data_IF_439315190668
#
_entry.id   IF_439315190668
#
_cell.length_a   1.000
_cell.length_b   1.000
_cell.length_c   1.000
_cell.angle_alpha   90.00
_cell.angle_beta   90.00
_cell.angle_gamma   90.00
#
_symmetry.space_group_name_H-M   'P 1'
#
loop_
_entity.id
_entity.type
_entity.pdbx_description
1 polymer ?
#
# COMPACT_ATOMS: atom_id res chain seq x y z
N UNK A 1 -16.52 70.33 3.74
CA UNK A 1 -15.71 70.19 4.93
C UNK A 1 -15.99 68.87 6.25
N UNK A 2 -15.45 67.71 5.54
CA UNK A 2 -15.71 66.79 6.60
C UNK A 2 -15.00 66.65 7.96
N UNK A 3 -15.49 66.59 8.99
CA UNK A 3 -14.76 66.84 10.41
C UNK A 3 -13.99 65.57 10.68
N UNK A 4 -12.32 65.55 10.71
CA UNK A 4 -10.87 64.73 10.70
C UNK A 4 -11.25 64.15 12.01
N UNK A 5 -12.11 64.43 13.09
CA UNK A 5 -12.44 63.68 14.34
C UNK A 5 -13.22 61.99 13.90
N UNK A 6 -13.68 62.27 12.88
CA UNK A 6 -15.00 61.02 12.89
C UNK A 6 -14.57 60.06 11.90
N UNK A 7 -13.17 60.82 10.97
CA UNK A 7 -12.40 59.60 10.26
C UNK A 7 -11.73 58.08 11.49
N UNK A 8 -10.89 58.98 12.28
CA UNK A 8 -10.22 58.38 13.19
C UNK A 8 -10.53 57.38 14.49
N UNK A 9 -12.05 57.88 14.51
CA UNK A 9 -12.79 56.92 15.25
C UNK A 9 -13.95 55.61 14.29
N UNK A 10 -13.76 56.31 13.09
CA UNK A 10 -14.46 55.00 12.54
C UNK A 10 -13.58 53.57 11.90
N UNK A 11 -11.64 54.36 11.39
CA UNK A 11 -10.71 53.35 11.46
C UNK A 11 -10.14 52.67 12.61
N UNK A 12 -10.64 52.84 13.87
CA UNK A 12 -10.05 52.27 15.35
C UNK A 12 -11.38 51.34 15.44
N UNK A 13 -12.12 51.89 14.97
CA UNK A 13 -13.83 50.41 15.51
C UNK A 13 -13.54 49.49 14.24
N UNK A 14 -12.88 49.41 12.98
CA UNK A 14 -13.11 48.42 11.70
C UNK A 14 -11.42 47.68 12.14
N UNK A 15 -10.55 48.75 12.77
CA UNK A 15 -9.49 47.78 13.34
C UNK A 15 -9.61 46.79 13.97
N UNK A 16 -10.36 47.50 15.33
CA UNK A 16 -10.76 46.52 16.68
C UNK A 16 -11.55 45.34 16.21
N UNK A 17 -12.73 45.36 15.17
CA UNK A 17 -13.42 44.44 14.55
C UNK A 17 -12.77 43.58 13.94
N UNK A 18 -11.94 43.99 13.03
CA UNK A 18 -10.93 43.00 12.10
C UNK A 18 -9.38 42.36 12.55
N UNK A 19 -9.33 42.68 14.73
CA UNK A 19 -8.44 42.33 15.18
C UNK A 19 -9.25 41.11 15.89
N UNK A 20 -10.41 41.39 16.27
CA UNK A 20 -11.42 40.58 16.89
C UNK A 20 -11.46 39.49 15.78
N UNK A 21 -11.94 39.69 14.79
CA UNK A 21 -12.42 38.38 14.06
C UNK A 21 -10.88 37.41 13.54
N UNK A 22 -10.02 37.91 13.65
CA UNK A 22 -8.63 37.48 13.60
C UNK A 22 -8.75 36.60 14.87
N UNK A 23 -8.94 36.92 15.59
CA UNK A 23 -8.44 36.37 17.23
C UNK A 23 -9.87 35.23 17.28
N UNK A 24 -10.96 35.21 16.73
CA UNK A 24 -12.30 34.56 16.33
C UNK A 24 -11.87 33.58 15.50
N UNK A 25 -11.01 33.93 14.32
CA UNK A 25 -10.82 32.92 13.11
C UNK A 25 -9.68 31.89 14.00
N UNK A 26 -9.02 32.13 15.26
CA UNK A 26 -8.48 31.20 15.49
C UNK A 26 -9.35 30.25 16.62
N UNK A 27 -10.41 30.37 16.12
CA UNK A 27 -11.31 29.15 16.76
C UNK A 27 -10.78 27.80 16.95
N UNK A 28 -10.19 27.47 17.84
CA UNK A 28 -9.19 26.61 18.13
C UNK A 28 -10.56 25.24 17.72
N UNK A 29 -9.86 24.48 16.24
CA UNK A 29 -10.42 23.26 16.24
C UNK A 29 -9.64 22.28 17.21
N UNK A 30 -10.94 21.91 18.14
CA UNK A 30 -10.61 20.94 19.12
C UNK A 30 -9.51 19.74 18.47
N UNK A 31 -8.51 19.84 18.79
CA UNK A 31 -7.66 18.56 18.35
C UNK A 31 -8.40 17.12 18.55
N UNK A 32 -9.01 16.75 17.47
CA UNK A 32 -9.20 15.04 17.49
C UNK A 32 -8.70 14.28 18.00
N UNK A 33 -8.62 14.36 19.37
CA UNK A 33 -7.75 13.25 20.37
C UNK A 33 -7.25 11.70 19.72
N UNK A 34 -8.68 11.51 19.69
CA UNK A 34 -9.05 10.08 18.17
C UNK A 34 -8.24 9.70 17.81
N UNK A 35 -7.91 10.94 16.35
CA UNK A 35 -7.51 11.37 15.45
C UNK A 35 -6.06 11.35 15.52
N UNK A 36 -5.51 11.55 16.53
CA UNK A 36 -4.28 12.04 17.23
C UNK A 36 -3.59 10.85 17.53
N UNK A 37 -4.17 10.38 18.03
CA UNK A 37 -3.92 8.76 18.51
C UNK A 37 -3.59 8.08 17.73
N UNK A 38 -4.24 7.53 16.78
CA UNK A 38 -4.84 7.35 15.88
C UNK A 38 -3.06 6.99 14.77
N UNK A 39 -3.05 8.86 14.52
CA UNK A 39 -1.67 9.21 13.54
C UNK A 39 -0.69 8.45 14.05
N UNK A 40 -0.74 8.74 15.51
CA UNK A 40 0.72 8.44 16.57
C UNK A 40 0.92 7.28 16.35
N UNK A 41 0.35 6.35 17.01
CA UNK A 41 -0.17 5.11 16.51
C UNK A 41 0.52 4.12 15.28
N UNK A 42 0.12 4.72 14.22
CA UNK A 42 0.54 4.45 13.12
C UNK A 42 1.84 4.67 12.48
N UNK A 43 2.40 6.28 13.15
CA UNK A 43 4.17 6.56 12.74
C UNK A 43 4.85 5.40 13.63
N UNK A 44 4.41 5.32 14.82
CA UNK A 44 5.16 4.41 15.77
C UNK A 44 5.33 3.15 15.27
N UNK A 45 4.16 2.58 15.03
CA UNK A 45 4.10 0.70 14.66
C UNK A 45 5.18 0.90 13.30
N UNK A 46 4.76 2.02 12.19
CA UNK A 46 5.57 1.26 11.05
C UNK A 46 7.13 1.55 11.18
N UNK A 47 7.55 2.52 12.28
CA UNK A 47 9.35 2.88 12.48
C UNK A 47 9.39 1.34 13.22
N UNK A 48 8.94 1.35 14.41
CA UNK A 48 9.40 0.01 15.45
C UNK A 48 8.52 -1.06 15.72
N UNK A 49 7.46 -1.06 15.01
CA UNK A 49 7.11 -2.28 15.17
C UNK A 49 6.03 -2.69 16.13
N UNK A 50 4.98 -3.12 16.29
CA UNK A 50 3.56 -3.99 17.12
C UNK A 50 4.50 -4.16 18.64
N UNK A 51 5.28 -5.16 18.60
CA UNK A 51 5.68 -5.46 20.31
C UNK A 51 7.04 -4.57 20.75
N UNK A 52 7.63 -3.00 20.01
CA UNK A 52 8.57 -2.55 20.74
C UNK A 52 7.54 -1.40 20.61
N UNK A 53 6.47 -1.23 20.39
CA UNK A 53 5.56 0.13 20.88
C UNK A 53 4.79 -0.07 22.45
N UNK A 54 5.05 1.01 23.24
CA UNK A 54 4.00 0.89 24.17
C UNK A 54 3.13 1.99 24.08
N UNK A 55 2.36 1.93 24.68
CA UNK A 55 0.87 2.81 24.86
C UNK A 55 1.47 4.11 25.74
N UNK A 56 2.13 4.08 26.64
CA UNK A 56 3.07 5.34 26.99
C UNK A 56 3.66 6.26 26.11
N UNK A 57 4.32 5.87 25.00
CA UNK A 57 5.19 6.16 23.63
C UNK A 57 3.84 7.20 22.97
N UNK A 58 3.28 6.36 22.93
CA UNK A 58 1.83 6.15 22.05
C UNK A 58 1.11 7.67 22.01
N UNK A 59 0.83 7.92 23.87
CA UNK A 59 -0.16 8.94 24.64
C UNK A 59 1.37 9.59 24.77
N UNK A 60 2.24 10.06 24.83
CA UNK A 60 3.55 10.95 24.73
C UNK A 60 3.37 11.91 23.51
N UNK A 61 3.64 10.77 22.23
CA UNK A 61 3.31 11.00 20.72
C UNK A 61 2.45 12.07 20.30
N UNK A 62 0.72 11.40 20.54
CA UNK A 62 -0.01 11.90 20.30
C UNK A 62 -0.01 13.31 21.13
N UNK A 63 0.35 13.92 22.29
CA UNK A 63 0.16 15.02 23.34
C UNK A 63 -0.76 14.64 23.72
N UNK A 64 -1.53 13.14 24.31
CA UNK A 64 -2.53 13.40 25.30
C UNK A 64 -2.56 12.21 26.56
N UNK A 65 -3.29 12.65 27.63
CA UNK A 65 -3.26 12.00 28.95
C UNK A 65 -2.91 10.08 28.45
N UNK A 66 -2.40 9.45 28.96
CA UNK A 66 -2.18 7.85 28.70
C UNK A 66 -3.62 7.63 28.79
N UNK A 67 -4.72 7.38 29.73
CA UNK A 67 -5.92 7.65 30.18
C UNK A 67 -6.90 7.07 28.94
N UNK A 68 -6.38 8.56 28.19
CA UNK A 68 -7.27 8.58 27.04
C UNK A 68 -7.46 7.23 25.74
N UNK A 69 -5.82 7.16 25.61
CA UNK A 69 -5.78 6.14 24.83
C UNK A 69 -5.99 4.50 24.92
N UNK A 70 -6.59 4.30 26.70
CA UNK A 70 -6.96 3.38 27.22
C UNK A 70 -8.77 3.20 26.42
N UNK A 71 -8.84 4.83 27.10
CA UNK A 71 -10.65 5.22 26.69
C UNK A 71 -11.07 5.03 25.45
N UNK A 72 -10.21 5.46 24.30
CA UNK A 72 -10.66 5.46 22.73
C UNK A 72 -10.49 3.66 22.42
N UNK A 73 -9.74 3.54 22.65
CA UNK A 73 -9.16 1.95 21.82
C UNK A 73 -9.01 1.29 22.58
N UNK A 74 -9.12 0.58 23.97
CA UNK A 74 -8.74 -0.17 25.11
C UNK A 74 -7.26 -0.61 24.91
N UNK A 75 -7.79 -1.51 24.31
CA UNK A 75 -5.89 -2.34 24.97
C UNK A 75 -5.09 -2.05 23.80
N UNK A 76 -3.65 -2.58 23.63
CA UNK A 76 -2.95 -1.85 22.21
C UNK A 76 -2.97 -3.24 20.85
N UNK A 77 -3.50 -4.22 21.32
CA UNK A 77 -4.42 -4.74 20.18
C UNK A 77 -5.56 -4.18 19.33
N UNK A 78 -6.29 -3.81 19.97
CA UNK A 78 -7.85 -3.05 19.72
C UNK A 78 -7.02 -1.48 18.77
N UNK A 79 -6.42 -0.54 19.47
CA UNK A 79 -5.56 0.06 18.67
C UNK A 79 -4.91 -0.08 17.31
N UNK A 80 -4.28 -1.35 17.28
CA UNK A 80 -3.36 -1.63 16.50
C UNK A 80 -4.85 -2.05 15.04
N UNK A 81 -5.56 -2.90 15.55
CA UNK A 81 -6.64 -2.87 14.46
C UNK A 81 -7.39 -2.26 14.03
N UNK A 82 -7.55 -0.85 15.13
CA UNK A 82 -7.70 0.52 15.01
C UNK A 82 -7.53 1.25 13.45
N UNK A 83 -5.82 1.19 14.13
CA UNK A 83 -5.46 1.75 12.78
C UNK A 83 -5.50 1.13 11.53
N UNK A 84 -5.32 0.03 11.01
CA UNK A 84 -5.78 -0.96 10.10
C UNK A 84 -6.96 -0.42 9.13
N UNK A 85 -8.14 -0.55 10.35
CA UNK A 85 -9.50 0.21 9.88
C UNK A 85 -9.71 1.85 9.69
N UNK A 86 -8.87 2.18 10.40
CA UNK A 86 -8.63 3.55 9.71
C UNK A 86 -8.15 3.88 8.36
N UNK A 87 -7.49 3.05 7.90
CA UNK A 87 -6.71 2.50 6.61
C UNK A 87 -7.46 2.04 5.34
N UNK A 88 -8.59 1.16 5.93
CA UNK A 88 -9.57 0.49 5.00
C UNK A 88 -10.00 1.37 3.61
N UNK A 89 -10.18 2.78 4.02
CA UNK A 89 -11.05 3.51 3.09
C UNK A 89 -9.63 3.59 1.85
N UNK A 90 -8.44 3.48 2.28
CA UNK A 90 -7.19 3.36 1.03
C UNK A 90 -7.51 2.26 0.32
N UNK A 91 -7.85 1.49 1.05
CA UNK A 91 -8.05 -0.06 0.05
C UNK A 91 -9.35 0.02 -1.01
N UNK A 92 -10.33 0.61 -0.28
CA UNK A 92 -11.82 0.76 -1.03
C UNK A 92 -11.26 1.52 -2.24
N UNK A 93 -10.04 2.69 -2.22
CA UNK A 93 -9.67 3.11 -3.52
C UNK A 93 -9.57 1.79 -3.85
N UNK A 94 -8.49 1.43 -4.15
CA UNK A 94 -7.63 0.56 -4.63
C UNK A 94 -8.36 -0.90 -5.54
N UNK A 95 -9.82 -1.00 -4.79
CA UNK A 95 -10.53 -1.88 -5.25
C UNK A 95 -11.26 -0.77 -6.79
N UNK A 96 -11.76 -0.23 -6.50
CA UNK A 96 -12.26 1.13 -7.19
C UNK A 96 -10.84 1.15 -8.53
N UNK A 97 -10.18 1.24 -8.18
CA UNK A 97 -9.04 1.54 -9.29
C UNK A 97 -8.62 0.21 -10.02
N UNK A 98 -8.63 -0.75 -9.43
CA UNK A 98 -8.62 -1.76 -9.96
C UNK A 98 -9.58 -2.30 -11.15
N UNK A 99 -11.19 -2.32 -10.42
CA UNK A 99 -12.39 -2.45 -11.25
C UNK A 99 -12.32 -1.48 -12.70
N UNK A 100 -11.59 -0.28 -12.50
CA UNK A 100 -11.55 0.71 -13.61
C UNK A 100 -10.63 0.48 -14.56
N UNK A 101 -9.47 0.17 -14.44
CA UNK A 101 -7.82 -0.65 -14.99
C UNK A 101 -8.70 -1.85 -15.94
N UNK A 102 -9.53 -3.14 -14.89
CA UNK A 102 -9.98 -4.36 -15.54
C UNK A 102 -11.11 -3.16 -16.51
N UNK A 103 -11.72 -2.82 -16.61
CA UNK A 103 -12.92 -1.89 -17.30
C UNK A 103 -12.02 -1.53 -18.84
N UNK A 104 -11.05 -0.99 -18.58
CA UNK A 104 -10.43 -0.06 -19.74
C UNK A 104 -10.08 -1.20 -20.92
N UNK A 105 -11.32 -0.89 -21.72
CA UNK A 105 -10.78 -1.66 -23.02
C UNK A 105 -9.80 -0.95 -23.94
N UNK A 106 -9.15 0.33 -23.97
CA UNK A 106 -7.76 0.41 -24.48
C UNK A 106 -6.22 0.21 -23.34
N UNK A 107 -5.40 -0.10 -24.72
CA UNK A 107 -4.07 -0.53 -23.85
C UNK A 107 -3.75 -1.93 -23.54
N UNK A 108 -2.48 -1.79 -22.80
CA UNK A 108 -2.17 -3.14 -22.46
C UNK A 108 -3.06 -3.55 -21.07
N UNK A 109 -3.83 -4.48 -20.65
CA UNK A 109 -5.09 -4.82 -19.80
C UNK A 109 -3.90 -5.12 -18.37
N UNK A 110 -2.84 -5.65 -18.51
CA UNK A 110 -2.05 -6.16 -17.38
C UNK A 110 -0.94 -4.86 -17.03
N UNK A 111 -0.38 -3.93 -18.16
CA UNK A 111 -0.13 -2.58 -17.80
C UNK A 111 -0.83 -1.58 -16.73
N UNK A 112 -2.33 -1.91 -17.25
CA UNK A 112 -3.72 -0.96 -16.07
C UNK A 112 -3.66 -1.48 -15.08
N UNK A 113 -3.66 -2.87 -14.88
CA UNK A 113 -3.28 -3.35 -13.55
C UNK A 113 -2.58 -3.30 -13.28
N UNK A 114 -1.27 -3.45 -13.35
CA UNK A 114 0.26 -2.77 -12.90
C UNK A 114 0.11 -1.45 -12.00
N UNK A 115 -0.44 -0.30 -13.22
CA UNK A 115 -0.65 0.90 -12.23
C UNK A 115 -1.59 1.00 -11.18
N UNK A 116 -2.75 0.49 -11.56
CA UNK A 116 -4.00 0.43 -10.37
C UNK A 116 -3.05 -0.17 -9.04
N UNK A 117 -1.85 -1.23 -8.81
CA UNK A 117 -1.58 -1.73 -8.07
C UNK A 117 -0.78 -0.96 -7.64
N UNK A 118 0.09 0.08 -8.14
CA UNK A 118 1.38 0.78 -8.04
C UNK A 118 1.07 2.45 -7.78
N UNK A 119 -0.02 2.80 -8.41
CA UNK A 119 0.08 4.34 -8.58
C UNK A 119 -0.62 4.80 -6.99
N UNK A 120 -1.51 4.41 -6.34
CA UNK A 120 -2.13 5.28 -5.01
C UNK A 120 -1.18 4.70 -4.43
N UNK A 121 0.22 3.99 -4.02
CA UNK A 121 1.25 4.11 -3.18
C UNK A 121 2.01 4.96 -3.26
N UNK A 122 2.76 4.99 -4.77
CA UNK A 122 3.68 5.91 -4.93
C UNK A 122 3.01 6.97 -5.42
N UNK A 123 2.38 7.45 -5.27
CA UNK A 123 1.85 8.91 -5.03
C UNK A 123 1.14 9.36 -3.40
N UNK A 124 0.67 8.36 -2.49
CA UNK A 124 0.31 8.85 -1.30
C UNK A 124 1.57 9.40 -0.68
N UNK A 125 2.66 8.61 -1.23
CA UNK A 125 4.21 8.93 -0.58
C UNK A 125 4.83 10.25 -0.55
N UNK A 126 3.99 11.27 -1.39
CA UNK A 126 4.33 12.81 -1.30
C UNK A 126 4.27 13.00 -0.63
N UNK A 127 3.33 13.14 0.74
CA UNK A 127 2.12 13.33 1.57
C UNK A 127 3.39 12.66 3.06
N UNK A 128 3.41 13.13 4.26
CA UNK A 128 3.73 12.97 5.45
C UNK A 128 3.31 11.58 5.79
N UNK A 129 1.62 11.95 6.17
CA UNK A 129 0.70 10.46 5.95
C UNK A 129 0.76 9.68 5.15
N UNK A 130 0.90 9.69 4.26
CA UNK A 130 1.03 8.73 2.97
C UNK A 130 2.71 7.57 2.90
N UNK A 131 3.36 8.42 3.62
CA UNK A 131 4.89 7.76 3.51
C UNK A 131 4.71 7.07 5.08
N UNK A 132 4.20 7.24 5.77
CA UNK A 132 3.56 6.38 7.19
C UNK A 132 3.01 5.54 7.03
N UNK A 133 2.31 5.23 5.99
CA UNK A 133 0.86 4.55 5.47
C UNK A 133 1.47 3.34 4.96
N UNK A 134 2.42 3.55 3.75
CA UNK A 134 3.17 2.54 3.11
C UNK A 134 4.24 1.70 3.51
N UNK A 135 4.91 2.59 4.90
CA UNK A 135 6.19 2.05 5.61
C UNK A 135 4.86 0.78 6.45
N UNK A 136 3.72 1.00 7.19
CA UNK A 136 3.06 0.43 8.44
C UNK A 136 2.34 -1.15 7.40
N UNK A 137 1.93 -0.64 6.14
CA UNK A 137 1.34 -1.54 5.42
C UNK A 137 2.95 -2.70 4.83
N UNK A 138 3.68 -2.02 4.66
CA UNK A 138 4.53 -2.68 3.98
C UNK A 138 5.67 -3.74 5.61
N UNK A 139 5.42 -3.06 6.52
CA UNK A 139 5.75 -3.81 7.40
C UNK A 139 4.83 -5.15 7.96
N UNK A 140 3.73 -4.78 8.09
CA UNK A 140 2.21 -5.62 8.25
C UNK A 140 2.18 -6.44 7.43
N UNK A 141 2.70 -6.61 5.82
CA UNK A 141 2.92 -7.40 5.23
C UNK A 141 4.35 -8.32 5.27
N UNK A 142 5.32 -7.68 5.40
CA UNK A 142 6.68 -8.66 5.66
C UNK A 142 6.73 -9.10 6.88
N UNK A 143 6.15 -8.61 7.53
CA UNK A 143 6.81 -9.23 9.56
C UNK A 143 6.21 -10.37 9.80
N UNK A 144 4.63 -10.60 9.36
CA UNK A 144 3.41 -11.75 9.48
C UNK A 144 3.80 -12.37 10.76
N UNK A 145 3.70 -11.15 12.12
CA UNK A 145 3.12 -11.79 13.14
C UNK A 145 1.68 -12.11 13.38
N UNK A 146 1.61 -12.82 14.73
CA UNK A 146 0.31 -13.38 15.02
C UNK A 146 -0.93 -12.21 15.00
N UNK A 147 -0.41 -11.21 15.03
CA UNK A 147 -1.09 -9.72 15.79
C UNK A 147 -1.75 -8.85 14.32
N UNK A 148 -0.48 -9.09 13.34
CA UNK A 148 -1.09 -8.77 11.88
C UNK A 148 -1.73 -9.45 11.38
N UNK A 149 -1.64 -10.71 11.17
CA UNK A 149 -2.46 -11.74 10.37
C UNK A 149 -3.45 -11.59 10.50
N UNK A 150 -4.26 -11.00 11.42
CA UNK A 150 -5.45 -10.96 11.23
C UNK A 150 -6.48 -9.77 10.37
N UNK A 151 -5.44 -9.01 10.63
CA UNK A 151 -5.82 -7.59 9.66
C UNK A 151 -5.62 -7.95 8.45
N UNK A 152 -4.35 -8.81 8.11
CA UNK A 152 -3.75 -8.81 6.84
C UNK A 152 -4.98 -9.76 5.86
N UNK A 153 -5.57 -11.10 6.82
CA UNK A 153 -6.71 -11.58 6.14
C UNK A 153 -8.33 -10.84 6.01
N UNK A 154 -8.40 -9.76 6.98
CA UNK A 154 -9.54 -8.93 6.67
C UNK A 154 -9.32 -8.51 5.66
N UNK A 155 -8.39 -7.44 5.72
CA UNK A 155 -8.52 -5.86 4.76
C UNK A 155 -7.39 -6.50 3.92
N UNK A 156 -6.40 -7.19 3.04
CA UNK A 156 -5.38 -7.34 2.12
C UNK A 156 -5.51 -8.60 1.13
N UNK A 157 -5.87 -9.28 2.15
CA UNK A 157 -6.23 -10.98 0.94
C UNK A 157 -7.09 -10.83 0.52
N UNK A 158 -8.68 -9.83 0.50
CA UNK A 158 -9.33 -9.90 -0.05
C UNK A 158 -8.97 -9.13 -1.81
N UNK A 159 -8.43 -7.89 -1.48
CA UNK A 159 -7.76 -7.28 -2.52
C UNK A 159 -6.51 -8.13 -3.39
N UNK A 160 -5.56 -8.61 -2.84
CA UNK A 160 -4.56 -9.57 -3.16
C UNK A 160 -5.53 -10.64 -4.18
N UNK A 161 -6.69 -10.87 -3.87
CA UNK A 161 -7.21 -12.26 -4.49
C UNK A 161 -7.94 -11.43 -5.35
N UNK A 162 -8.62 -10.21 -5.62
CA UNK A 162 -8.59 -9.50 -7.06
C UNK A 162 -7.79 -9.28 -7.75
N UNK A 163 -6.61 -8.79 -7.39
CA UNK A 163 -6.04 -8.27 -8.19
C UNK A 163 -5.11 -9.53 -9.06
N UNK A 164 -5.07 -10.95 -7.87
CA UNK A 164 -4.65 -12.37 -8.74
C UNK A 164 -5.76 -12.82 -10.03
N UNK A 165 -6.56 -12.63 -9.88
CA UNK A 165 -7.68 -12.59 -10.84
C UNK A 165 -7.80 -11.73 -12.16
N UNK A 166 -8.09 -10.65 -11.47
CA UNK A 166 -7.70 -9.76 -12.82
C UNK A 166 -6.36 -9.82 -13.45
N UNK A 167 -5.08 -9.75 -12.83
CA UNK A 167 -3.83 -10.43 -13.74
C UNK A 167 -4.22 -11.87 -14.50
N UNK A 168 -4.51 -12.91 -13.58
CA UNK A 168 -4.63 -14.10 -14.83
C UNK A 168 -5.92 -13.77 -15.92
N UNK A 169 -6.83 -13.06 -16.00
CA UNK A 169 -7.58 -12.57 -16.86
C UNK A 169 -6.91 -12.32 -18.05
N UNK A 170 -5.86 -10.71 -17.53
CA UNK A 170 -5.32 -10.22 -18.33
C UNK A 170 -4.07 -11.28 -19.16
N UNK A 171 -3.04 -12.22 -18.66
CA UNK A 171 -2.72 -12.77 -19.17
C UNK A 171 -3.00 -14.28 -19.87
N UNK A 172 -4.50 -14.19 -19.68
CA UNK A 172 -4.68 -15.47 -20.75
C UNK A 172 -4.92 -16.41 -22.14
N UNK A 173 -4.84 -14.43 -22.59
CA UNK A 173 -4.85 -14.37 -24.16
C UNK A 173 -3.10 -15.15 -24.55
N UNK A 174 -2.73 -14.20 -24.30
CA UNK A 174 -1.07 -15.09 -24.10
C UNK A 174 -0.69 -16.03 -24.11
N UNK A 175 -1.11 -16.70 -22.72
CA UNK A 175 -1.09 -17.64 -21.86
C UNK A 175 -2.06 -18.76 -21.35
N UNK A 176 -2.51 -19.34 -22.10
CA UNK A 176 -4.19 -20.40 -21.67
C UNK A 176 -4.06 -21.26 -21.08
N UNK A 177 -2.73 -21.84 -20.92
CA UNK A 177 -1.89 -22.71 -19.92
C UNK A 177 -1.86 -22.61 -18.40
N UNK A 178 -1.94 -20.92 -18.46
CA UNK A 178 -1.29 -20.61 -17.32
C UNK A 178 -2.15 -20.05 -16.32
N UNK A 179 -1.71 -21.34 -15.03
CA UNK A 179 -3.21 -21.71 -13.79
C UNK A 179 -3.27 -20.51 -13.05
N UNK A 180 -4.17 -19.78 -11.82
CA UNK A 180 -4.28 -19.07 -11.33
C UNK A 180 -3.23 -19.13 -10.18
N UNK A 181 -3.02 -20.09 -9.79
CA UNK A 181 -1.71 -20.29 -8.53
C UNK A 181 -0.41 -19.96 -9.29
N UNK A 182 -0.20 -20.30 -10.77
CA UNK A 182 0.90 -19.57 -11.42
C UNK A 182 1.35 -17.64 -10.67
N UNK A 183 -0.09 -17.45 -11.40
CA UNK A 183 -0.44 -15.52 -10.90
C UNK A 183 -0.17 -15.37 -10.02
N UNK A 184 -0.45 -16.07 -9.04
CA UNK A 184 -0.57 -15.98 -7.31
C UNK A 184 1.10 -15.68 -7.03
N UNK A 185 2.16 -16.36 -7.75
CA UNK A 185 3.39 -16.25 -7.82
C UNK A 185 3.87 -14.96 -8.67
N UNK A 186 3.54 -14.68 -9.33
CA UNK A 186 3.73 -13.23 -10.14
C UNK A 186 3.31 -12.51 -9.48
N UNK A 187 1.81 -12.02 -8.74
CA UNK A 187 1.54 -11.32 -8.15
C UNK A 187 2.50 -11.18 -6.62
N UNK A 188 3.07 -12.27 -5.86
CA UNK A 188 3.59 -12.29 -4.72
C UNK A 188 4.81 -11.32 -5.09
N UNK A 189 5.74 -11.92 -6.28
CA UNK A 189 7.18 -11.42 -6.76
C UNK A 189 6.82 -9.39 -7.39
N UNK A 190 5.62 -9.49 -7.52
CA UNK A 190 5.84 -7.84 -7.96
C UNK A 190 5.31 -7.26 -6.50
N UNK A 191 4.52 -7.70 -5.44
CA UNK A 191 4.15 -6.71 -4.27
C UNK A 191 5.52 -7.05 -3.54
N UNK A 192 6.60 -8.25 -3.51
CA UNK A 192 7.82 -7.72 -3.11
C UNK A 192 8.70 -7.33 -3.60
N UNK A 193 8.84 -6.89 -4.57
CA UNK A 193 9.31 -5.50 -6.07
C UNK A 193 8.90 -4.43 -5.00
N UNK A 194 7.43 -4.03 -5.04
CA UNK A 194 6.96 -2.53 -4.75
C UNK A 194 7.29 -2.67 -2.93
N UNK A 195 7.06 -3.55 -2.46
CA UNK A 195 7.50 -3.70 -0.97
C UNK A 195 8.53 -3.03 -0.34
N UNK A 196 9.75 -3.80 -1.03
CA UNK A 196 11.19 -3.17 -1.04
C UNK A 196 11.23 -1.93 -1.51
N UNK A 197 10.60 -1.43 -2.49
CA UNK A 197 10.98 -0.18 -3.20
C UNK A 197 10.72 0.88 -2.62
N UNK A 198 9.63 0.47 -0.92
CA UNK A 198 9.05 1.20 -0.50
C UNK A 198 9.45 1.51 0.80
N UNK A 199 10.07 0.73 1.75
CA UNK A 199 10.70 0.17 2.86
C UNK A 199 12.32 0.24 2.99
N UNK A 200 12.76 -0.18 1.61
CA UNK A 200 14.60 -0.24 1.74
C UNK A 200 15.47 1.39 1.64
N UNK A 201 15.96 1.77 2.66
CA UNK A 201 16.46 2.94 2.41
C UNK A 201 17.84 2.49 1.99
N UNK A 202 18.61 1.38 1.40
CA UNK A 202 19.89 1.04 0.98
C UNK A 202 20.09 1.57 -0.12
N UNK A 203 18.89 1.81 -0.91
CA UNK A 203 19.59 2.18 -2.57
C UNK A 203 19.92 3.77 -2.29
N UNK A 204 19.79 4.32 -1.25
CA UNK A 204 20.92 5.52 -1.35
C UNK A 204 22.18 5.55 -1.21
N UNK A 205 22.45 4.45 -0.59
CA UNK A 205 24.45 4.06 0.09
C UNK A 205 24.96 3.25 -1.08
N UNK A 206 23.92 2.48 -1.89
CA UNK A 206 24.10 1.35 -3.03
C UNK A 206 24.56 2.30 -4.34
N UNK A 207 23.85 3.27 -4.66
CA UNK A 207 23.88 4.62 -5.31
C UNK A 207 25.42 5.32 -4.75
N UNK A 208 26.04 5.61 -4.07
CA UNK A 208 26.31 6.10 -3.36
C UNK A 208 25.94 7.91 -3.42
N UNK A 209 24.98 7.69 -2.78
CA UNK A 209 24.16 8.93 -3.02
C UNK A 209 23.20 9.55 -3.61
N UNK A 210 23.61 9.03 -5.43
CA UNK A 210 22.78 9.75 -6.40
C UNK A 210 21.17 9.29 -6.27
N UNK A 211 20.75 8.48 -5.76
CA UNK A 211 19.55 7.83 -5.54
C UNK A 211 18.35 8.30 -4.31
N UNK A 212 17.52 8.37 -4.49
CA UNK A 212 17.02 8.79 -3.33
C UNK A 212 15.82 7.28 -2.93
N UNK A 213 15.36 7.43 -1.44
CA UNK A 213 14.98 6.06 -1.19
C UNK A 213 13.80 6.50 -1.54
N UNK A 214 12.96 5.48 -2.06
CA UNK A 214 11.23 5.50 -2.72
C UNK A 214 10.81 6.88 -3.87
N UNK A 215 12.06 7.08 -4.49
CA UNK A 215 11.30 8.03 -5.00
C UNK A 215 10.26 8.26 -5.85
N UNK A 216 9.50 8.96 -5.98
CA UNK A 216 8.41 8.73 -7.20
C UNK A 216 8.45 8.80 -8.58
N UNK A 217 9.36 9.90 -9.06
CA UNK A 217 10.17 9.67 -10.15
C UNK A 217 10.42 8.76 -10.72
N UNK A 218 10.82 7.61 -10.04
CA UNK A 218 10.95 6.33 -10.90
C UNK A 218 10.09 5.67 -10.41
N UNK A 219 9.06 5.49 -10.57
CA UNK A 219 7.49 5.11 -10.52
C UNK A 219 7.28 4.20 -11.76
N UNK A 220 7.87 5.06 -13.36
CA UNK A 220 7.11 4.46 -14.58
C UNK A 220 8.07 3.61 -14.70
N UNK A 221 9.78 3.10 -14.45
CA UNK A 221 10.39 2.28 -14.33
C UNK A 221 10.09 1.43 -13.52
N UNK A 222 9.32 1.43 -12.17
CA UNK A 222 8.89 0.31 -11.55
C UNK A 222 7.79 -0.53 -12.36
N UNK A 223 6.80 0.18 -12.93
CA UNK A 223 5.79 -0.08 -13.63
C UNK A 223 6.08 -1.21 -14.57
N UNK A 224 7.42 -0.90 -15.39
CA UNK A 224 7.56 -1.03 -16.54
C UNK A 224 8.63 -2.49 -15.94
N UNK A 225 9.11 -2.46 -14.74
CA UNK A 225 10.01 -3.34 -14.46
C UNK A 225 9.11 -4.98 -14.16
N UNK A 226 7.72 -4.09 -13.28
CA UNK A 226 6.84 -5.45 -13.02
C UNK A 226 5.35 -5.71 -14.43
N UNK A 227 5.66 -5.07 -14.99
CA UNK A 227 4.27 -5.48 -16.15
C UNK A 227 5.65 -6.79 -17.06
N UNK A 228 7.36 -6.40 -16.93
CA UNK A 228 7.67 -7.35 -17.69
C UNK A 228 8.03 -8.32 -16.69
N UNK A 229 8.22 -8.44 -15.57
CA UNK A 229 8.57 -9.17 -14.56
C UNK A 229 7.40 -10.34 -14.67
N UNK A 230 6.04 -10.03 -14.55
CA UNK A 230 5.36 -10.42 -14.35
C UNK A 230 5.22 -11.38 -16.13
N UNK A 231 5.04 -10.68 -16.85
CA UNK A 231 5.22 -12.13 -18.56
C UNK A 231 5.98 -12.60 -18.27
N UNK A 232 7.53 -12.24 -18.26
CA UNK A 232 8.58 -13.22 -17.95
C UNK A 232 8.44 -14.34 -16.90
N UNK A 233 7.77 -14.36 -16.24
CA UNK A 233 7.51 -14.84 -14.90
C UNK A 233 6.05 -16.17 -15.84
N UNK A 234 4.78 -15.16 -15.90
CA UNK A 234 3.78 -16.07 -16.90
C UNK A 234 4.68 -17.11 -17.77
N UNK A 235 5.42 -16.68 -18.82
CA UNK A 235 5.73 -17.26 -19.90
C UNK A 235 7.21 -18.44 -19.31
N UNK A 236 7.99 -18.31 -18.22
CA UNK A 236 9.02 -19.29 -17.68
C UNK A 236 7.46 -20.70 -16.74
N UNK A 237 6.67 -19.81 -16.40
CA UNK A 237 6.05 -21.19 -16.03
C UNK A 237 5.30 -22.21 -17.15
N UNK A 238 4.63 -21.61 -18.01
CA UNK A 238 4.31 -22.50 -18.89
C UNK A 238 5.06 -23.07 -19.64
N UNK A 239 6.68 -22.47 -20.34
CA UNK A 239 7.33 -23.18 -20.56
C UNK A 239 7.78 -24.23 -19.91
N UNK A 240 8.26 -24.95 -18.56
CA UNK A 240 8.27 -25.54 -17.61
C UNK A 240 7.53 -27.06 -17.46
N UNK A 241 6.10 -26.26 -17.48
CA UNK A 241 4.88 -27.11 -18.04
C UNK A 241 4.82 -28.04 -18.94
N UNK A 242 5.55 -27.23 -20.10
CA UNK A 242 5.55 -28.14 -21.18
C UNK A 242 6.98 -29.13 -21.34
N UNK A 243 8.02 -28.71 -20.67
CA UNK A 243 8.67 -29.54 -20.69
C UNK A 243 9.03 -30.85 -19.91
N UNK A 244 7.81 -30.53 -18.92
CA UNK A 244 7.94 -31.46 -17.88
C UNK A 244 6.40 -33.03 -17.72
N UNK A 245 5.69 -32.11 -19.04
CA UNK A 245 5.05 -33.31 -20.26
C UNK A 245 5.35 -34.05 -21.20
N UNK A 246 6.63 -33.71 -21.71
CA UNK A 246 7.39 -34.22 -22.83
C UNK A 246 7.98 -35.19 -22.22
N UNK A 247 9.00 -35.00 -21.30
CA UNK A 247 9.67 -36.12 -20.09
C UNK A 247 8.93 -37.08 -19.88
N UNK A 248 7.57 -36.39 -19.42
CA UNK A 248 6.05 -37.82 -19.15
C UNK A 248 5.82 -38.34 -19.99
N UNK A 249 5.93 -37.74 -21.38
CA UNK A 249 5.60 -38.55 -22.21
C UNK A 249 6.51 -39.65 -23.07
N UNK A 250 7.93 -38.71 -23.25
CA UNK A 250 8.53 -39.87 -23.45
C UNK A 250 9.45 -40.68 -22.50
N UNK A 251 9.20 -40.66 -21.54
CA UNK A 251 9.13 -41.93 -20.31
C UNK A 251 8.10 -42.96 -20.61
N UNK A 252 6.57 -42.72 -20.96
CA UNK A 252 5.62 -43.41 -21.20
C UNK A 252 5.51 -44.41 -22.36
N UNK A 253 6.15 -43.54 -23.45
CA UNK A 253 6.39 -43.86 -24.52
C UNK A 253 7.57 -45.10 -24.74
N UNK A 254 8.68 -44.95 -23.73
CA UNK A 254 9.91 -45.82 -23.69
C UNK A 254 9.16 -46.75 -22.84
N UNK A 255 8.53 -46.81 -22.45
CA UNK A 255 8.16 -48.21 -21.33
C UNK A 255 7.14 -48.67 -22.11
N UNK A 256 6.23 -48.42 -23.10
CA UNK A 256 5.30 -49.14 -23.90
C UNK A 256 6.35 -49.89 -24.94
N UNK A 257 7.56 -49.21 -25.22
CA UNK A 257 8.24 -50.07 -26.03
C UNK A 257 8.95 -51.65 -25.97
N UNK A 258 9.48 -51.13 -24.19
CA UNK A 258 10.15 -52.07 -23.90
C UNK A 258 9.35 -53.35 -23.12
N UNK A 259 7.71 -53.21 -23.02
CA UNK A 259 6.69 -53.82 -23.16
C UNK A 259 6.54 -54.92 -24.23
N UNK A 260 6.55 -54.36 -25.41
CA UNK A 260 6.43 -54.75 -26.71
C UNK A 260 7.13 -55.27 -27.38
N UNK A 261 8.65 -55.40 -26.55
CA UNK A 261 10.04 -55.98 -26.99
C UNK A 261 10.56 -56.92 -26.23
N UNK A 262 9.60 -57.90 -25.26
CA UNK A 262 9.83 -58.46 -24.32
C UNK A 262 8.86 -59.98 -24.29
N UNK A 263 7.84 -59.79 -25.75
CA UNK A 263 7.27 -61.16 -26.09
C UNK A 263 7.95 -61.53 -27.74
#
# INVERSE_FOLDING_TARGET
>A
MENPLTKSTREARIGATLASARVNARATVRPDRKQNILEASQRLFARFGYHAVTIRQIAHEAEVPLALVGYYFGQKQELYDAVFSHLSGTIDERHVSLRAAVARQSGDALANIVDALITPVTQSRDTPEGQWYALFVARGLTQQSIEDDKSIREYFDPLAVEFIEAMHGALTEDFPDLTQAQVAWCFQFALGALLHYLSDQRVVRLSKGVNVAADSAVAPQLHAFLVNGIRGGAQSFVARADVAHDAGHAKRTARIKNVLSAD
#
